data_IF_978748846121
#
_entry.id   IF_978748846121
#
_cell.length_a   1.000
_cell.length_b   1.000
_cell.length_c   1.000
_cell.angle_alpha   90.00
_cell.angle_beta   90.00
_cell.angle_gamma   90.00
#
_symmetry.space_group_name_H-M   'P 1'
#
loop_
_entity.id
_entity.type
_entity.pdbx_description
1 polymer ?
#
# COMPACT_ATOMS: atom_id res chain seq x y z
N UNK A 1 -17.06 25.96 -5.74
CA UNK A 1 -16.91 26.14 -7.26
C UNK A 1 -16.64 24.48 -7.71
N UNK A 2 -17.37 23.72 -8.18
CA UNK A 2 -16.73 22.10 -8.47
C UNK A 2 -16.12 22.60 -9.92
N UNK A 3 -14.78 22.19 -9.81
CA UNK A 3 -13.93 22.47 -10.96
C UNK A 3 -14.44 20.62 -11.86
N UNK A 4 -14.66 20.60 -12.67
CA UNK A 4 -14.95 19.65 -13.30
C UNK A 4 -13.47 19.14 -14.13
N UNK A 5 -13.19 17.95 -13.99
CA UNK A 5 -11.84 17.92 -14.37
C UNK A 5 -12.17 16.57 -15.50
N UNK A 6 -12.17 17.86 -16.82
CA UNK A 6 -12.42 16.86 -18.49
C UNK A 6 -11.18 15.75 -18.59
N UNK A 7 -11.77 14.79 -18.54
CA UNK A 7 -10.48 13.89 -18.76
C UNK A 7 -10.25 13.77 -20.43
N UNK A 8 -9.15 14.60 -20.99
CA UNK A 8 -8.67 14.44 -21.91
C UNK A 8 -7.63 13.42 -22.38
N UNK A 9 -8.07 12.52 -23.62
CA UNK A 9 -7.23 10.74 -23.49
C UNK A 9 -5.43 11.45 -24.00
N UNK A 10 -4.64 11.20 -23.22
CA UNK A 10 -3.57 11.08 -23.10
C UNK A 10 -2.62 9.85 -22.60
N UNK A 11 -1.87 9.16 -23.26
CA UNK A 11 -1.68 8.00 -22.18
C UNK A 11 -0.65 8.20 -21.15
N UNK A 12 -1.30 7.74 -20.07
CA UNK A 12 -0.52 8.50 -19.08
C UNK A 12 0.72 7.13 -18.26
N UNK A 13 1.82 7.10 -18.39
CA UNK A 13 3.15 6.95 -18.44
C UNK A 13 2.72 5.16 -17.68
N UNK A 14 2.04 5.27 -16.85
CA UNK A 14 1.70 4.19 -15.51
C UNK A 14 0.57 2.84 -16.25
N UNK A 15 0.17 3.48 -17.09
CA UNK A 15 -1.03 2.96 -17.71
C UNK A 15 -0.18 1.93 -18.83
N UNK A 16 1.28 2.32 -19.41
CA UNK A 16 1.88 1.26 -20.54
C UNK A 16 2.28 0.09 -19.71
N UNK A 17 3.08 0.64 -18.01
CA UNK A 17 3.18 -0.44 -17.75
C UNK A 17 2.30 -1.77 -17.10
N UNK A 18 1.23 -1.10 -16.73
CA UNK A 18 -0.24 -2.04 -16.84
C UNK A 18 -0.46 -2.87 -17.67
N UNK A 19 -0.63 -2.02 -18.91
CA UNK A 19 -0.61 -3.02 -20.10
C UNK A 19 0.29 -4.74 -20.17
N UNK A 20 1.49 -3.86 -20.36
CA UNK A 20 2.65 -4.98 -20.64
C UNK A 20 2.74 -5.99 -19.56
N UNK A 21 2.44 -5.60 -17.93
CA UNK A 21 2.33 -7.18 -17.21
C UNK A 21 0.80 -7.79 -17.42
N UNK A 22 0.01 -7.26 -17.45
CA UNK A 22 -1.62 -7.75 -17.64
C UNK A 22 -0.68 -8.93 -18.77
N UNK A 23 -0.12 -8.55 -19.98
CA UNK A 23 -0.25 -9.21 -21.51
C UNK A 23 0.77 -10.43 -20.98
N UNK A 24 1.86 -10.24 -20.17
CA UNK A 24 2.53 -11.42 -19.83
C UNK A 24 1.87 -12.73 -19.28
N UNK A 25 1.93 -13.96 -19.34
CA UNK A 25 1.51 -14.90 -18.89
C UNK A 25 2.21 -14.69 -17.19
N UNK A 26 2.96 -15.01 -17.17
CA UNK A 26 4.10 -14.87 -15.78
C UNK A 26 4.33 -15.82 -15.23
N UNK A 27 3.94 -17.13 -15.89
CA UNK A 27 4.44 -18.40 -15.56
C UNK A 27 5.92 -18.94 -15.19
N UNK A 28 6.18 -19.29 -14.16
CA UNK A 28 7.32 -19.93 -13.71
C UNK A 28 7.88 -21.20 -14.41
N UNK A 29 9.18 -20.72 -15.23
CA UNK A 29 9.91 -22.40 -15.61
C UNK A 29 10.68 -22.98 -14.55
N UNK A 30 10.05 -24.21 -14.60
CA UNK A 30 11.04 -25.55 -13.61
C UNK A 30 11.84 -25.95 -14.96
N UNK A 31 13.44 -25.97 -14.36
CA UNK A 31 13.78 -27.41 -15.13
C UNK A 31 13.13 -28.59 -14.92
N UNK A 32 13.94 -29.67 -15.41
CA UNK A 32 13.52 -30.96 -15.05
C UNK A 32 13.88 -31.50 -13.71
N UNK A 33 13.21 -31.99 -13.09
CA UNK A 33 13.58 -32.83 -11.96
C UNK A 33 14.27 -34.06 -11.96
N UNK A 34 15.45 -34.32 -11.93
CA UNK A 34 16.48 -35.93 -11.95
C UNK A 34 16.11 -36.58 -11.53
N UNK A 35 14.85 -36.75 -10.52
CA UNK A 35 14.80 -38.03 -9.56
C UNK A 35 13.27 -38.49 -9.87
N UNK A 36 12.79 -37.54 -10.45
CA UNK A 36 10.56 -37.40 -10.57
C UNK A 36 10.42 -37.69 -11.87
N UNK A 37 11.18 -36.78 -12.66
CA UNK A 37 10.98 -36.78 -14.16
C UNK A 37 11.15 -37.94 -15.09
N UNK A 38 10.11 -39.01 -15.21
CA UNK A 38 9.65 -40.06 -16.05
C UNK A 38 9.50 -39.87 -17.26
N UNK A 39 9.54 -38.96 -18.03
CA UNK A 39 9.96 -38.72 -19.51
C UNK A 39 11.32 -38.35 -20.16
N UNK A 40 11.01 -38.30 -21.81
CA UNK A 40 12.01 -38.10 -22.40
C UNK A 40 12.35 -37.03 -22.15
N UNK A 41 13.19 -36.05 -23.12
CA UNK A 41 13.70 -34.83 -23.34
C UNK A 41 12.55 -33.78 -23.61
N UNK A 42 11.66 -33.87 -24.52
CA UNK A 42 10.77 -33.18 -25.30
C UNK A 42 9.17 -33.13 -24.25
N UNK A 43 9.01 -34.58 -22.93
CA UNK A 43 8.22 -34.15 -22.38
C UNK A 43 7.92 -33.48 -21.20
N UNK A 44 6.64 -33.22 -20.83
CA UNK A 44 6.93 -32.50 -19.32
C UNK A 44 5.44 -32.99 -18.64
N UNK A 45 5.96 -33.45 -16.93
CA UNK A 45 5.02 -33.62 -16.13
C UNK A 45 4.69 -32.89 -15.02
N UNK A 46 4.20 -33.08 -13.64
CA UNK A 46 3.61 -32.34 -12.77
C UNK A 46 4.94 -31.69 -12.08
N UNK A 47 6.34 -32.03 -12.19
CA UNK A 47 7.51 -32.32 -11.33
C UNK A 47 8.07 -30.84 -12.52
N UNK A 48 7.68 -30.98 -13.57
CA UNK A 48 8.69 -29.80 -14.45
C UNK A 48 7.70 -29.16 -15.06
N UNK A 49 6.88 -28.94 -15.39
CA UNK A 49 5.65 -28.48 -15.98
C UNK A 49 5.83 -26.95 -15.43
N UNK A 50 5.50 -25.66 -16.24
CA UNK A 50 5.85 -24.62 -15.42
C UNK A 50 4.79 -23.72 -14.28
N UNK A 51 5.29 -23.58 -13.59
CA UNK A 51 4.00 -23.08 -12.38
C UNK A 51 3.26 -22.10 -12.72
N UNK A 52 2.02 -21.52 -11.88
CA UNK A 52 1.62 -20.42 -11.96
C UNK A 52 2.09 -19.56 -11.15
N UNK A 53 2.41 -18.11 -11.30
CA UNK A 53 2.48 -16.88 -11.14
C UNK A 53 2.15 -16.96 -9.05
N UNK A 54 1.26 -17.37 -9.02
CA UNK A 54 0.71 -17.46 -7.45
C UNK A 54 1.08 -18.54 -6.86
N UNK A 55 1.70 -19.44 -7.08
CA UNK A 55 2.13 -20.66 -6.40
C UNK A 55 3.03 -20.43 -5.12
N UNK A 56 1.91 -20.73 -3.85
CA UNK A 56 2.24 -20.14 -2.93
C UNK A 56 3.75 -20.83 -2.25
N UNK A 57 3.87 -22.25 -2.93
CA UNK A 57 5.22 -23.27 -2.87
C UNK A 57 6.68 -22.31 -3.08
N UNK A 58 6.52 -21.87 -4.45
CA UNK A 58 7.55 -21.18 -4.57
C UNK A 58 7.78 -19.54 -4.14
N UNK A 59 6.57 -18.85 -3.91
CA UNK A 59 6.88 -17.64 -3.08
C UNK A 59 7.23 -17.59 -1.59
N UNK A 60 6.69 -18.96 -0.86
CA UNK A 60 7.64 -19.22 0.49
C UNK A 60 8.87 -19.82 0.15
N UNK A 61 9.14 -20.84 -0.46
CA UNK A 61 10.83 -20.77 -1.01
C UNK A 61 11.45 -19.82 -1.15
N UNK A 62 10.97 -18.83 -2.30
CA UNK A 62 11.82 -17.37 -2.48
C UNK A 62 11.35 -16.20 -1.30
N UNK A 63 10.66 -16.70 -0.18
CA UNK A 63 10.49 -15.43 0.79
C UNK A 63 9.76 -14.28 0.46
N UNK A 64 8.78 -14.67 -0.44
CA UNK A 64 8.37 -13.41 -0.91
C UNK A 64 7.09 -13.92 -0.42
N UNK A 65 6.86 -12.49 0.90
CA UNK A 65 5.88 -12.40 1.73
C UNK A 65 4.16 -12.09 1.41
N UNK A 66 4.02 -11.87 -0.11
CA UNK A 66 2.46 -10.92 -0.79
C UNK A 66 2.71 -11.47 -2.37
N UNK A 67 1.70 -12.15 -2.90
CA UNK A 67 1.66 -12.07 -4.36
C UNK A 67 1.63 -10.48 -4.90
N UNK A 68 2.48 -10.27 -6.04
CA UNK A 68 2.24 -9.04 -6.93
C UNK A 68 0.86 -8.82 -7.17
N UNK A 69 0.18 -7.55 -7.23
CA UNK A 69 -1.18 -7.71 -7.64
C UNK A 69 -1.12 -8.06 -8.96
N UNK A 70 -0.66 -8.14 -10.04
CA UNK A 70 -1.37 -8.81 -11.10
C UNK A 70 -1.05 -10.42 -11.34
N UNK A 71 0.27 -11.18 -10.36
CA UNK A 71 -0.33 -12.59 -9.69
C UNK A 71 -1.71 -12.82 -9.43
N UNK A 72 -2.22 -11.86 -8.59
CA UNK A 72 -3.29 -11.66 -7.63
C UNK A 72 -4.25 -11.90 -8.54
N UNK A 73 -4.49 -11.04 -9.54
CA UNK A 73 -5.52 -10.67 -10.20
C UNK A 73 -5.81 -12.23 -11.37
N UNK A 74 -4.80 -12.62 -11.89
CA UNK A 74 -4.41 -13.92 -12.74
C UNK A 74 -4.95 -15.09 -11.69
N UNK A 75 -4.58 -15.42 -10.45
CA UNK A 75 -5.06 -16.20 -9.66
C UNK A 75 -7.12 -16.15 -9.45
N UNK A 76 -7.31 -14.49 -9.24
CA UNK A 76 -9.08 -14.51 -9.38
C UNK A 76 -9.74 -15.34 -10.69
N UNK A 77 -8.81 -14.45 -11.95
CA UNK A 77 -9.14 -15.14 -13.66
C UNK A 77 -9.11 -15.96 -13.66
N UNK A 78 -8.31 -16.90 -13.36
CA UNK A 78 -7.67 -18.24 -13.68
C UNK A 78 -9.10 -19.33 -13.49
N UNK A 79 -9.72 -19.46 -12.95
CA UNK A 79 -11.07 -20.29 -12.92
C UNK A 79 -12.01 -20.65 -14.25
N UNK A 80 -12.80 -21.38 -14.17
CA UNK A 80 -13.61 -22.16 -15.19
C UNK A 80 -14.46 -20.70 -16.40
N UNK A 81 -14.99 -19.74 -15.29
CA UNK A 81 -15.85 -18.60 -15.26
C UNK A 81 -14.81 -17.98 -16.37
N UNK A 82 -12.92 -17.70 -16.53
CA UNK A 82 -12.52 -16.81 -16.69
C UNK A 82 -12.31 -15.36 -16.19
N UNK A 83 -12.77 -15.00 -15.53
CA UNK A 83 -13.02 -13.86 -14.39
C UNK A 83 -14.16 -12.99 -15.03
N UNK A 84 -15.08 -13.77 -15.45
CA UNK A 84 -17.22 -13.17 -15.95
C UNK A 84 -17.26 -12.42 -14.52
N UNK A 85 -17.16 -13.07 -13.51
CA UNK A 85 -17.54 -12.82 -11.88
C UNK A 85 -16.45 -12.18 -11.12
N UNK A 86 -15.66 -11.53 -11.58
CA UNK A 86 -14.08 -11.27 -11.41
C UNK A 86 -15.08 -9.26 -10.76
N UNK A 87 -15.01 -9.17 -9.87
CA UNK A 87 -15.54 -7.89 -9.80
C UNK A 87 -14.52 -7.31 -8.35
N UNK A 88 -13.54 -6.37 -8.92
CA UNK A 88 -12.77 -6.24 -7.86
C UNK A 88 -13.17 -4.73 -7.21
N UNK A 89 -14.13 -4.59 -6.04
CA UNK A 89 -15.03 -4.02 -5.50
C UNK A 89 -13.76 -2.94 -4.45
N UNK A 90 -13.86 -1.61 -4.39
CA UNK A 90 -13.28 -1.02 -3.69
C UNK A 90 -14.56 -1.02 -1.62
N UNK A 91 -14.29 -1.31 -0.92
CA UNK A 91 -14.72 -1.21 0.69
C UNK A 91 -15.51 -0.42 0.91
N UNK A 92 -16.65 -0.07 1.02
CA UNK A 92 -17.77 1.49 1.11
C UNK A 92 -17.77 1.55 2.14
N UNK A 93 -17.88 2.15 3.20
CA UNK A 93 -17.78 2.41 4.93
C UNK A 93 -19.45 3.24 4.86
N UNK A 94 -19.78 4.30 3.97
CA UNK A 94 -21.19 5.04 3.90
C UNK A 94 -22.18 4.34 3.62
N UNK A 95 -23.05 5.00 4.39
CA UNK A 95 -24.69 4.80 4.02
C UNK A 95 -24.90 4.80 2.53
N UNK A 96 -25.56 3.99 1.72
CA UNK A 96 -25.91 4.24 0.19
C UNK A 96 -27.02 5.15 0.32
N UNK A 97 -26.41 6.03 -0.91
CA UNK A 97 -27.66 7.10 -0.87
C UNK A 97 -28.75 6.97 -2.15
N UNK A 98 -29.99 7.81 -1.57
CA UNK A 98 -30.95 7.22 -2.38
C UNK A 98 -31.92 6.35 -1.82
N UNK A 99 -32.16 5.83 -0.32
CA UNK A 99 -33.06 5.10 0.07
C UNK A 99 -34.52 5.45 0.17
N UNK A 100 -35.48 5.09 -0.43
CA UNK A 100 -36.51 5.56 -0.31
C UNK A 100 -37.56 5.09 0.55
N UNK A 101 -37.20 4.21 1.36
CA UNK A 101 -37.86 3.60 2.73
C UNK A 101 -38.34 4.05 4.09
N UNK A 102 -37.13 4.66 4.16
CA UNK A 102 -37.11 5.77 5.32
C UNK A 102 -36.72 7.05 5.36
N UNK A 103 -36.79 7.62 6.51
CA UNK A 103 -35.95 9.56 6.48
C UNK A 103 -34.56 8.70 6.76
N UNK A 104 -34.17 10.00 5.77
CA UNK A 104 -31.98 10.41 5.57
C UNK A 104 -31.45 9.64 7.19
N UNK A 105 -30.71 9.22 7.36
CA UNK A 105 -29.51 9.60 8.57
C UNK A 105 -29.52 10.65 9.27
N UNK A 106 -29.51 11.14 10.63
CA UNK A 106 -29.67 9.58 11.37
C UNK A 106 -30.93 9.27 11.96
N UNK A 107 -31.97 9.67 11.25
CA UNK A 107 -33.47 9.86 11.57
C UNK A 107 -34.09 7.82 10.91
N UNK A 108 -33.76 7.04 10.20
CA UNK A 108 -33.65 6.16 9.28
C UNK A 108 -32.47 5.53 8.83
N UNK A 109 -32.41 4.13 9.34
CA UNK A 109 -31.62 2.74 8.82
C UNK A 109 -31.90 1.60 8.00
N UNK A 110 -31.75 1.53 6.98
CA UNK A 110 -32.50 -0.38 7.04
C UNK A 110 -31.47 -1.07 6.18
N UNK A 111 -31.16 -2.61 5.85
CA UNK A 111 -30.91 -3.67 5.61
C UNK A 111 -29.85 -2.74 4.28
N UNK A 112 -30.47 -2.33 3.46
CA UNK A 112 -30.67 -2.00 2.05
C UNK A 112 -29.31 -0.81 2.10
N UNK A 113 -29.63 0.04 2.90
CA UNK A 113 -28.51 1.29 2.68
C UNK A 113 -27.73 0.86 3.72
N UNK A 114 -27.26 0.29 4.76
CA UNK A 114 -26.71 0.29 5.45
C UNK A 114 -25.60 -0.57 5.37
N UNK A 115 -24.33 0.32 5.31
CA UNK A 115 -22.92 -0.58 4.82
C UNK A 115 -22.52 -2.04 5.84
N UNK A 116 -22.70 -3.29 5.45
CA UNK A 116 -22.30 -4.30 6.03
C UNK A 116 -20.81 -4.06 7.11
N UNK A 117 -21.11 -4.68 8.14
CA UNK A 117 -19.85 -4.81 9.24
C UNK A 117 -18.28 -5.25 8.33
N UNK A 118 -17.08 -4.64 9.04
CA UNK A 118 -16.00 -4.74 8.20
C UNK A 118 -15.53 -5.80 8.86
N UNK A 119 -14.64 -6.52 8.34
CA UNK A 119 -13.40 -7.47 8.88
C UNK A 119 -12.38 -6.99 8.07
N UNK A 120 -11.56 -7.09 8.64
CA UNK A 120 -10.16 -6.70 8.57
C UNK A 120 -9.15 -8.05 8.38
N UNK A 121 -8.64 -7.88 7.38
CA UNK A 121 -7.68 -9.36 7.16
C UNK A 121 -6.47 -9.05 6.51
N UNK A 122 -5.34 -9.56 6.40
CA UNK A 122 -3.97 -9.23 6.14
C UNK A 122 -4.20 -9.36 4.40
N UNK A 123 -3.68 -8.17 4.10
CA UNK A 123 -4.09 -8.25 2.54
C UNK A 123 -3.40 -9.32 1.93
N UNK A 124 -2.95 -10.23 0.87
CA UNK A 124 -2.49 -11.34 0.34
C UNK A 124 -1.52 -10.70 -0.79
N UNK A 125 -1.63 -9.57 -1.62
CA UNK A 125 -1.11 -9.01 -2.13
C UNK A 125 -0.57 -7.68 -1.67
N UNK A 126 0.02 -6.73 -2.61
CA UNK A 126 0.53 -5.86 -3.22
C UNK A 126 0.61 -5.37 -4.25
N UNK A 127 0.61 -4.00 -4.45
CA UNK A 127 0.53 -3.17 -5.89
C UNK A 127 1.92 -2.75 -6.61
N UNK A 128 2.82 -2.65 -5.64
CA UNK A 128 4.17 -2.30 -5.98
C UNK A 128 4.91 -3.43 -5.04
N UNK A 129 6.47 -4.56 -5.13
CA UNK A 129 6.86 -4.88 -4.61
C UNK A 129 7.73 -4.64 -4.20
N UNK A 130 8.60 -3.38 -4.81
CA UNK A 130 10.31 -2.86 -4.86
C UNK A 130 10.13 -1.43 -4.99
N UNK A 131 10.98 -0.96 -3.73
CA UNK A 131 11.53 0.82 -3.94
C UNK A 131 12.63 0.75 -4.43
N UNK A 132 13.19 1.40 -5.62
CA UNK A 132 14.54 1.66 -5.78
C UNK A 132 14.49 2.97 -6.04
N UNK A 133 16.23 3.09 -5.54
CA UNK A 133 16.91 4.79 -5.62
C UNK A 133 17.85 4.71 -7.13
N UNK A 134 17.50 5.23 -7.91
CA UNK A 134 18.28 5.48 -8.88
C UNK A 134 19.95 5.09 -8.89
N UNK A 135 20.72 6.51 -7.46
CA UNK A 135 21.24 6.52 -6.97
C UNK A 135 21.19 6.57 -5.52
N UNK A 136 22.80 6.00 -5.27
CA UNK A 136 22.92 6.50 -3.31
C UNK A 136 22.29 7.94 -3.10
N UNK A 137 23.02 9.08 -4.27
CA UNK A 137 22.84 10.54 -3.60
C UNK A 137 21.23 11.01 -3.52
N UNK A 138 20.59 10.87 -3.92
CA UNK A 138 19.27 11.06 -4.15
C UNK A 138 19.08 10.91 -2.34
N UNK A 139 19.28 9.64 -1.71
CA UNK A 139 19.12 9.40 -0.33
C UNK A 139 19.97 10.40 0.02
N UNK A 140 21.18 10.23 0.19
CA UNK A 140 22.04 11.20 0.88
C UNK A 140 21.84 12.67 1.10
N UNK A 141 21.28 13.44 -0.47
CA UNK A 141 21.07 14.69 -0.32
C UNK A 141 19.42 15.22 1.05
N UNK A 142 18.77 14.06 0.73
CA UNK A 142 17.51 14.12 1.55
C UNK A 142 17.85 13.84 3.43
N UNK A 143 18.84 13.31 3.50
CA UNK A 143 19.57 12.88 4.73
C UNK A 143 20.12 14.40 5.35
N UNK A 144 20.68 14.68 4.42
CA UNK A 144 21.66 15.83 4.97
C UNK A 144 20.81 17.13 5.77
N UNK A 145 19.67 16.94 5.37
CA UNK A 145 18.96 18.19 6.10
C UNK A 145 18.75 17.67 7.88
N UNK A 146 18.32 16.04 8.27
CA UNK A 146 18.07 15.46 9.32
C UNK A 146 19.91 15.72 9.77
N UNK A 147 20.89 15.51 9.29
CA UNK A 147 22.16 15.90 9.44
C UNK A 147 22.60 16.88 10.39
N UNK A 148 22.38 17.96 9.29
CA UNK A 148 22.59 19.24 10.21
C UNK A 148 21.78 20.28 11.07
N UNK A 149 20.31 19.10 10.77
CA UNK A 149 19.59 20.31 12.16
C UNK A 149 18.71 19.20 13.48
N UNK A 150 19.38 18.05 12.97
CA UNK A 150 18.48 16.97 13.97
C UNK A 150 17.03 17.06 14.25
N UNK A 151 16.20 17.54 12.80
CA UNK A 151 14.80 17.47 12.76
C UNK A 151 14.59 16.66 11.50
N UNK A 152 13.26 16.22 11.53
CA UNK A 152 12.76 14.94 11.23
C UNK A 152 12.46 16.06 9.35
N UNK A 153 12.39 14.85 8.27
CA UNK A 153 12.19 15.71 7.18
C UNK A 153 11.03 14.56 6.56
N UNK A 154 10.06 15.26 5.10
CA UNK A 154 9.29 14.32 4.67
C UNK A 154 9.19 14.59 3.18
N UNK A 155 9.43 13.77 2.07
CA UNK A 155 9.08 14.55 0.50
C UNK A 155 8.40 13.34 -0.05
N UNK A 156 8.44 13.73 -1.18
CA UNK A 156 7.28 12.98 -2.33
C UNK A 156 8.65 12.37 -3.20
N UNK A 157 8.34 10.99 -3.43
CA UNK A 157 9.16 10.66 -4.28
C UNK A 157 8.50 10.00 -5.44
N UNK A 158 9.62 10.99 -6.63
CA UNK A 158 9.28 11.05 -7.73
C UNK A 158 10.35 10.31 -8.91
N UNK A 159 9.56 9.30 -10.06
CA UNK A 159 9.98 7.78 -10.33
C UNK A 159 8.98 7.60 -11.73
N UNK A 160 9.08 6.66 -12.05
CA UNK A 160 8.79 5.95 -12.65
C UNK A 160 8.41 4.02 -12.49
N UNK A 161 7.43 3.54 -12.71
CA UNK A 161 7.16 1.87 -12.21
C UNK A 161 7.65 1.07 -13.25
N UNK A 162 8.43 -0.11 -12.85
CA UNK A 162 8.87 -0.99 -13.67
C UNK A 162 8.63 -2.03 -13.74
N UNK A 163 8.95 -3.37 -14.49
CA UNK A 163 8.99 -4.60 -14.10
C UNK A 163 9.60 -5.01 -13.24
N UNK A 164 9.78 -5.87 -11.83
CA UNK A 164 10.52 -6.29 -11.31
C UNK A 164 10.57 -7.68 -11.49
N UNK A 165 11.95 -8.59 -11.71
CA UNK A 165 12.06 -9.91 -12.09
C UNK A 165 12.01 -10.74 -11.18
N UNK A 166 12.45 -10.33 -9.95
CA UNK A 166 12.89 -11.27 -9.08
C UNK A 166 11.36 -11.89 -8.05
N UNK A 167 10.30 -10.90 -8.23
CA UNK A 167 8.62 -11.44 -8.53
C UNK A 167 7.66 -11.77 -9.78
N UNK A 168 7.25 -12.98 -9.66
CA UNK A 168 6.44 -12.94 -10.53
C UNK A 168 5.54 -12.38 -11.00
N UNK A 169 5.38 -11.38 -12.02
CA UNK A 169 4.45 -10.39 -12.79
C UNK A 169 4.81 -9.07 -11.80
N UNK A 170 5.94 -9.55 -11.16
CA UNK A 170 6.14 -7.67 -10.22
C UNK A 170 6.09 -6.83 -10.34
N UNK A 171 5.96 -5.39 -9.67
CA UNK A 171 6.51 -3.89 -9.73
C UNK A 171 7.48 -3.59 -9.13
N UNK A 172 8.24 -2.76 -9.27
CA UNK A 172 8.78 -2.09 -8.41
C UNK A 172 8.57 -0.21 -9.09
N UNK A 173 8.64 0.50 -8.25
CA UNK A 173 9.24 1.71 -8.11
C UNK A 173 10.51 2.42 -8.43
N UNK A 174 11.11 2.36 -9.34
CA UNK A 174 12.52 3.39 -9.32
C UNK A 174 12.27 4.76 -9.48
N UNK A 175 12.88 5.12 -8.20
CA UNK A 175 12.99 6.87 -7.93
C UNK A 175 14.11 7.73 -8.07
N UNK A 176 13.81 8.44 -8.95
CA UNK A 176 14.77 9.17 -9.53
C UNK A 176 14.96 10.96 -8.90
N UNK A 177 14.30 11.04 -8.15
CA UNK A 177 14.79 12.21 -7.60
C UNK A 177 13.21 12.47 -5.80
N UNK A 178 13.74 13.02 -4.99
CA UNK A 178 12.79 13.38 -3.82
C UNK A 178 12.61 15.08 -4.28
N UNK A 179 11.22 15.16 -4.03
CA UNK A 179 10.72 16.89 -3.95
C UNK A 179 10.46 16.97 -2.39
N UNK A 180 11.19 17.80 -1.65
CA UNK A 180 10.88 18.51 -0.54
C UNK A 180 9.94 19.56 0.00
N UNK A 181 8.61 19.73 0.00
CA UNK A 181 7.32 20.27 -0.01
C UNK A 181 7.51 20.98 1.37
N UNK A 182 6.96 22.60 0.95
CA UNK A 182 7.15 23.20 2.32
C UNK A 182 6.31 23.11 3.56
N UNK A 183 7.36 22.62 4.47
CA UNK A 183 6.85 21.56 5.88
C UNK A 183 8.01 22.55 6.84
N UNK A 184 6.94 22.23 8.20
CA UNK A 184 7.67 22.46 9.73
C UNK A 184 7.74 21.86 10.33
N UNK A 185 9.34 21.09 10.78
CA UNK A 185 9.68 19.71 11.00
C UNK A 185 10.77 20.36 12.24
N UNK A 186 10.30 19.29 13.31
CA UNK A 186 11.11 19.71 14.50
C UNK A 186 11.70 18.13 14.90
N UNK A 187 11.96 17.90 16.18
CA UNK A 187 12.68 16.44 16.42
C UNK A 187 11.94 15.25 16.36
N UNK A 188 10.34 15.57 16.56
CA UNK A 188 9.31 15.11 17.14
C UNK A 188 8.13 14.68 16.22
N UNK A 189 7.92 15.77 15.69
CA UNK A 189 7.09 15.88 14.65
C UNK A 189 7.43 16.65 13.29
N UNK A 190 6.48 16.55 12.17
CA UNK A 190 6.29 16.99 11.03
C UNK A 190 4.92 17.72 10.36
N UNK A 191 4.67 19.16 9.77
CA UNK A 191 3.74 20.00 9.53
C UNK A 191 3.89 19.87 8.09
N UNK A 192 3.30 19.20 7.40
CA UNK A 192 3.18 19.64 5.88
C UNK A 192 2.36 21.18 5.95
N UNK A 193 2.82 21.78 4.92
CA UNK A 193 2.44 22.94 4.44
C UNK A 193 1.53 23.36 3.26
N UNK A 194 1.00 24.02 2.97
CA UNK A 194 0.31 24.09 2.02
C UNK A 194 1.44 24.40 0.63
N UNK A 195 1.56 23.76 -0.48
CA UNK A 195 2.68 24.13 -1.79
C UNK A 195 2.36 24.89 -2.91
N UNK A 196 2.43 26.20 -3.17
CA UNK A 196 1.77 26.93 -4.03
C UNK A 196 2.37 26.48 -5.29
N UNK A 197 3.68 25.35 -5.54
CA UNK A 197 4.00 25.22 -6.65
C UNK A 197 3.82 23.39 -7.21
N UNK A 198 2.97 22.61 -6.30
CA UNK A 198 2.53 21.08 -6.14
C UNK A 198 2.16 20.86 -7.74
N UNK A 199 1.38 21.81 -8.09
CA UNK A 199 1.66 21.15 -9.54
C UNK A 199 1.97 21.90 -10.29
N UNK A 200 3.13 22.63 -10.82
CA UNK A 200 3.96 22.83 -11.31
C UNK A 200 4.98 21.85 -11.58
N UNK A 201 5.39 21.28 -9.98
CA UNK A 201 6.21 20.21 -10.16
C UNK A 201 6.02 19.58 -10.71
N UNK A 202 4.41 18.54 -10.22
CA UNK A 202 3.65 17.54 -11.33
C UNK A 202 3.98 17.60 -12.60
N UNK A 203 4.00 19.12 -13.30
CA UNK A 203 3.62 19.13 -14.77
C UNK A 203 5.27 18.43 -15.17
N UNK A 204 6.46 19.71 -14.85
CA UNK A 204 7.72 19.21 -14.61
C UNK A 204 8.29 17.84 -14.67
N UNK A 205 7.81 17.38 -13.39
CA UNK A 205 7.82 15.62 -13.87
C UNK A 205 7.43 14.85 -14.70
N UNK A 206 6.12 15.35 -15.10
CA UNK A 206 5.50 14.64 -16.33
C UNK A 206 6.41 15.07 -17.61
N UNK A 207 6.80 16.53 -17.64
CA UNK A 207 7.69 16.63 -18.84
C UNK A 207 8.77 15.86 -18.75
N UNK A 208 9.63 15.18 -18.15
CA UNK A 208 10.47 14.67 -17.44
C UNK A 208 10.22 13.01 -17.57
N UNK A 209 9.16 12.67 -17.97
CA UNK A 209 8.71 11.56 -18.25
C UNK A 209 8.43 10.59 -16.55
N UNK A 210 8.50 11.36 -15.75
CA UNK A 210 8.00 11.04 -14.19
C UNK A 210 7.31 11.20 -13.91
N UNK A 211 6.36 10.52 -12.75
CA UNK A 211 5.70 10.73 -11.90
C UNK A 211 5.65 10.74 -10.78
N UNK A 212 4.97 10.95 -9.52
CA UNK A 212 4.68 10.69 -8.21
C UNK A 212 4.42 9.13 -8.02
N UNK A 213 5.72 8.54 -7.41
CA UNK A 213 5.55 7.01 -6.70
C UNK A 213 4.96 6.61 -5.75
N UNK A 214 5.62 7.64 -4.93
CA UNK A 214 5.27 7.75 -3.50
C UNK A 214 5.74 8.92 -1.84
N UNK A 215 5.80 8.81 -1.22
CA UNK A 215 6.42 9.53 -0.01
C UNK A 215 7.58 9.04 0.73
N UNK A 216 8.38 9.76 1.23
CA UNK A 216 9.07 9.58 2.21
C UNK A 216 9.58 10.21 3.39
N UNK A 217 9.28 9.38 4.78
CA UNK A 217 9.61 10.61 5.71
C UNK A 217 10.89 10.06 6.90
N UNK A 218 11.39 10.86 7.40
CA UNK A 218 12.84 10.08 8.28
C UNK A 218 11.78 9.86 10.05
N UNK A 219 12.63 9.02 10.16
CA UNK A 219 12.20 8.73 12.05
C UNK A 219 13.70 8.08 12.66
N UNK A 220 14.51 8.90 12.64
CA UNK A 220 16.14 9.35 12.75
C UNK A 220 16.15 9.77 14.55
N UNK A 221 16.30 8.98 15.25
CA UNK A 221 16.79 9.80 16.68
C UNK A 221 18.75 9.17 16.53
N UNK A 222 19.56 10.32 17.09
CA UNK A 222 20.80 10.33 17.22
C UNK A 222 21.18 9.15 18.78
N UNK A 223 21.72 8.29 18.58
CA UNK A 223 22.49 7.84 19.59
C UNK A 223 23.38 7.66 20.25
N UNK A 224 24.68 8.12 18.83
CA UNK A 224 26.12 8.48 19.57
C UNK A 224 26.52 9.22 18.46
N UNK A 225 26.61 11.11 18.50
CA UNK A 225 27.14 11.79 17.81
C UNK A 225 28.75 11.16 17.25
N UNK A 226 29.16 10.82 17.88
CA UNK A 226 31.10 11.00 17.99
C UNK A 226 30.78 9.53 16.78
N UNK A 227 29.98 8.84 16.89
CA UNK A 227 30.17 7.05 15.71
C UNK A 227 28.94 7.48 14.74
N UNK A 228 28.27 8.38 14.64
CA UNK A 228 27.01 8.77 13.58
C UNK A 228 26.02 7.49 13.50
N UNK A 229 25.78 7.17 14.77
CA UNK A 229 24.97 5.97 15.28
C UNK A 229 23.45 6.53 15.54
N UNK A 230 22.62 5.91 15.03
CA UNK A 230 21.19 6.12 15.26
C UNK A 230 20.44 4.66 15.98
N UNK A 231 19.19 5.06 16.94
CA UNK A 231 18.02 4.05 17.69
C UNK A 231 17.69 3.28 16.97
N UNK A 232 17.31 2.02 17.11
CA UNK A 232 16.46 1.12 16.55
C UNK A 232 14.51 1.25 17.16
N UNK A 233 14.27 2.20 16.72
CA UNK A 233 12.64 2.26 17.83
C UNK A 233 11.59 1.88 16.96
N UNK A 234 11.62 1.22 15.52
CA UNK A 234 11.11 0.61 14.54
C UNK A 234 11.09 -0.85 14.94
N UNK A 235 10.59 -1.51 15.73
CA UNK A 235 10.89 -3.03 15.66
C UNK A 235 9.23 -4.26 16.00
N UNK A 236 9.28 -4.86 15.83
CA UNK A 236 8.61 -5.90 16.38
C UNK A 236 7.83 -5.91 18.24
N UNK A 237 9.09 -5.18 18.74
CA UNK A 237 8.61 -5.27 20.23
C UNK A 237 7.92 -3.98 20.41
N UNK A 238 7.42 -2.74 19.11
CA UNK A 238 6.95 -1.16 19.42
C UNK A 238 6.20 -1.26 18.30
N UNK A 239 6.56 -0.79 17.45
CA UNK A 239 5.81 -0.66 15.84
C UNK A 239 6.95 -0.38 14.42
N UNK A 240 6.04 -1.11 13.63
CA UNK A 240 6.61 -0.60 12.23
C UNK A 240 6.23 0.68 11.43
N UNK A 241 4.96 1.06 11.43
CA UNK A 241 4.18 2.52 11.06
C UNK A 241 2.93 2.62 12.40
N UNK A 242 3.20 3.87 12.53
CA UNK A 242 2.19 4.66 13.95
C UNK A 242 0.48 4.57 12.55
N UNK A 243 -0.21 4.96 13.43
CA UNK A 243 -1.55 4.66 13.64
C UNK A 243 -2.38 6.38 12.14
N UNK A 244 -0.82 7.31 12.61
CA UNK A 244 -1.13 8.21 11.95
C UNK A 244 -0.23 8.50 10.47
N UNK A 245 0.81 7.57 10.51
CA UNK A 245 1.35 7.35 9.33
C UNK A 245 0.57 6.39 8.23
N UNK A 246 -0.05 5.16 8.69
CA UNK A 246 -1.19 4.49 7.96
C UNK A 246 -1.67 5.74 7.48
N UNK A 247 -2.86 6.39 8.14
CA UNK A 247 -3.97 7.39 8.31
C UNK A 247 -3.06 7.82 6.80
N UNK A 248 -2.09 8.63 7.10
CA UNK A 248 -1.61 9.62 5.76
C UNK A 248 -1.38 8.64 4.83
N UNK A 249 -0.55 7.63 4.74
CA UNK A 249 -0.38 6.79 3.52
C UNK A 249 -1.57 6.09 3.31
N UNK A 250 -2.73 5.95 3.73
CA UNK A 250 -3.90 5.70 3.52
C UNK A 250 -4.79 7.04 2.08
N UNK A 251 -4.47 8.08 3.08
CA UNK A 251 -4.87 9.55 2.50
C UNK A 251 -3.85 10.06 1.34
N UNK A 252 -3.06 9.56 1.07
CA UNK A 252 -2.01 9.52 -0.07
C UNK A 252 -2.47 8.73 -1.11
N UNK A 253 -2.56 7.27 -0.58
CA UNK A 253 -2.99 6.44 -1.86
C UNK A 253 -3.85 6.45 -2.34
N UNK A 254 -4.96 6.92 -1.49
CA UNK A 254 -6.69 7.59 -2.48
C UNK A 254 -6.25 8.73 -2.86
N UNK A 255 -5.17 9.79 -3.00
CA UNK A 255 -5.04 10.52 -3.63
C UNK A 255 -4.34 10.38 -5.45
N UNK A 256 -3.63 8.97 -5.53
CA UNK A 256 -3.27 8.40 -6.28
C UNK A 256 -3.46 7.01 -6.84
N UNK A 257 -5.07 7.33 -7.04
CA UNK A 257 -5.65 5.66 -7.52
C UNK A 257 -4.82 4.76 -8.68
N UNK A 258 -5.17 3.38 -8.46
CA UNK A 258 -4.67 2.63 -9.34
C UNK A 258 -5.26 2.16 -10.05
N UNK A 259 -5.40 2.83 -11.51
CA UNK A 259 -6.47 2.05 -12.86
C UNK A 259 -6.21 0.62 -12.92
N UNK A 260 -7.91 0.14 -12.65
CA UNK A 260 -7.81 -0.78 -12.57
C UNK A 260 -8.94 -1.83 -13.79
N UNK A 261 -9.17 -2.66 -14.69
CA UNK A 261 -10.27 -2.90 -15.89
C UNK A 261 -11.26 -3.91 -15.15
N UNK A 262 -10.71 -4.90 -13.75
CA UNK A 262 -11.14 -5.79 -13.16
C UNK A 262 -11.94 -5.27 -12.06
N UNK A 263 -12.13 -3.38 -12.07
CA UNK A 263 -13.03 -2.81 -10.74
C UNK A 263 -14.29 -1.87 -11.49
N UNK A 264 -15.30 -2.10 -10.66
CA UNK A 264 -16.34 -1.53 -11.35
C UNK A 264 -16.64 0.00 -11.57
N UNK A 265 -15.42 0.70 -10.92
CA UNK A 265 -15.21 1.76 -11.14
C UNK A 265 -13.93 2.43 -11.74
N UNK A 266 -13.88 1.11 -12.09
CA UNK A 266 -12.42 1.59 -12.80
C UNK A 266 -10.96 1.41 -12.44
N UNK A 267 -11.01 1.88 -10.79
CA UNK A 267 -9.86 1.71 -10.28
C UNK A 267 -10.08 0.97 -8.83
N UNK A 268 -8.57 0.49 -8.51
CA UNK A 268 -8.44 -0.59 -7.19
C UNK A 268 -7.39 -0.46 -6.62
N UNK A 269 -7.06 -0.13 -5.58
CA UNK A 269 -6.00 0.08 -4.58
C UNK A 269 -5.34 1.38 -5.25
N UNK A 270 -3.83 1.60 -4.84
CA UNK A 270 -2.73 2.36 -5.34
C UNK A 270 -1.57 1.74 -5.45
N UNK A 271 -0.91 2.38 -6.45
CA UNK A 271 0.63 1.87 -6.78
C UNK A 271 1.71 2.90 -5.86
N UNK A 272 0.88 4.01 -4.57
CA UNK A 272 1.56 5.10 -4.09
C UNK A 272 2.36 4.32 -3.41
N UNK A 273 3.86 4.18 -2.88
CA UNK A 273 4.45 4.10 -2.08
C UNK A 273 4.85 5.08 -0.59
N UNK A 274 4.94 4.20 0.42
CA UNK A 274 5.22 4.68 1.57
C UNK A 274 6.86 4.18 2.29
N UNK A 275 7.81 5.17 2.08
CA UNK A 275 8.96 4.60 2.68
C UNK A 275 9.53 5.58 3.86
N UNK A 276 9.86 4.78 5.24
CA UNK A 276 10.04 5.36 6.68
C UNK A 276 11.88 4.58 6.08
N UNK A 277 12.72 5.93 6.66
CA UNK A 277 13.88 5.59 6.80
C UNK A 277 14.07 5.92 8.58
N UNK A 278 14.68 5.40 9.07
CA UNK A 278 14.97 4.63 10.24
C UNK A 278 16.47 3.64 10.85
N UNK A 279 16.58 3.95 12.56
CA UNK A 279 17.77 3.04 12.52
C UNK A 279 16.88 1.49 12.50
N UNK A 280 18.45 0.54 12.11
CA UNK A 280 17.91 -0.68 11.81
C UNK A 280 18.71 -1.45 13.17
N UNK A 281 18.51 -2.69 13.40
CA UNK A 281 19.42 -3.26 14.66
C UNK A 281 20.73 -2.84 14.99
N UNK A 282 21.27 -3.06 13.42
CA UNK A 282 22.80 -2.58 13.82
C UNK A 282 23.21 -1.00 14.35
N UNK A 283 22.15 -0.05 14.18
CA UNK A 283 22.23 0.99 14.72
C UNK A 283 22.64 2.07 13.52
N UNK A 284 22.45 1.60 11.92
CA UNK A 284 22.31 2.30 11.22
C UNK A 284 21.24 2.80 10.84
N UNK A 285 21.66 4.02 9.75
CA UNK A 285 20.37 4.12 8.55
C UNK A 285 19.61 3.50 7.97
N UNK A 286 19.26 2.97 7.53
CA UNK A 286 18.39 2.18 6.63
C UNK A 286 16.78 2.21 6.46
N UNK A 287 16.51 1.93 5.16
CA UNK A 287 14.61 2.50 4.60
C UNK A 287 14.08 1.24 4.75
N UNK A 288 12.61 1.73 5.57
CA UNK A 288 11.65 0.29 4.71
C UNK A 288 10.63 0.61 3.83
N UNK A 289 10.26 -0.08 2.82
CA UNK A 289 8.87 0.49 2.26
C UNK A 289 7.87 -0.12 2.59
N UNK A 290 6.76 0.72 2.50
CA UNK A 290 5.45 0.07 2.86
C UNK A 290 3.98 0.31 1.97
N UNK A 291 3.17 -0.32 2.01
CA UNK A 291 1.91 0.36 1.58
C UNK A 291 0.67 0.05 2.61
N UNK A 292 -0.36 0.85 2.91
CA UNK A 292 -1.73 0.54 3.16
C UNK A 292 -2.72 -0.44 2.21
N UNK A 293 -3.42 -1.33 3.23
CA UNK A 293 -4.02 -2.31 2.70
C UNK A 293 -5.43 -1.41 2.09
N UNK A 294 -6.25 -2.11 1.20
CA UNK A 294 -7.28 -1.39 0.17
C UNK A 294 -8.07 -1.03 1.79
N UNK A 295 -8.29 -1.80 2.56
CA UNK A 295 -9.46 -1.56 3.51
C UNK A 295 -9.27 -0.64 4.30
N UNK A 296 -7.65 -0.01 4.82
CA UNK A 296 -7.32 0.93 5.29
C UNK A 296 -7.48 2.24 4.40
N UNK A 297 -7.03 2.32 3.42
CA UNK A 297 -7.87 3.17 2.37
C UNK A 297 -9.38 3.59 2.48
N UNK A 298 -10.13 2.33 2.50
CA UNK A 298 -11.17 2.94 2.58
C UNK A 298 -11.63 3.65 3.97
N UNK A 299 -11.10 2.87 5.09
CA UNK A 299 -11.51 3.00 6.40
C UNK A 299 -11.06 5.11 6.44
N UNK A 300 -10.14 5.13 5.47
CA UNK A 300 -9.17 6.60 5.86
C UNK A 300 -10.50 8.04 4.76
N UNK A 301 -10.17 6.91 3.86
CA UNK A 301 -11.62 7.81 2.91
C UNK A 301 -12.87 7.81 3.14
N UNK A 302 -13.64 7.37 4.13
CA UNK A 302 -14.74 7.36 4.24
C UNK A 302 -14.24 7.94 6.06
N UNK A 303 -13.44 8.16 6.68
CA UNK A 303 -13.42 9.28 7.58
C UNK A 303 -13.54 8.08 9.15
N UNK A 304 -13.44 7.03 8.99
CA UNK A 304 -13.53 5.72 10.44
C UNK A 304 -12.58 5.61 11.19
N UNK A 305 -11.20 5.64 10.32
CA UNK A 305 -10.31 5.68 11.15
C UNK A 305 -9.57 6.92 11.49
N UNK A 306 -9.31 6.94 13.33
CA UNK A 306 -8.57 8.01 13.68
C UNK A 306 -7.50 7.38 14.54
N UNK A 307 -5.92 8.63 14.48
CA UNK A 307 -5.00 8.19 15.52
C UNK A 307 -5.51 7.94 16.95
N UNK A 308 -4.62 6.80 17.80
CA UNK A 308 -5.17 7.01 19.68
C UNK A 308 -3.24 7.98 19.84
N UNK A 309 -3.84 8.59 20.63
CA UNK A 309 -3.20 9.07 21.58
C UNK A 309 -1.46 8.82 22.27
N UNK A 310 -2.01 7.96 23.01
CA UNK A 310 -1.04 7.17 23.78
C UNK A 310 0.09 5.75 23.36
N UNK A 311 -0.89 5.55 22.21
CA UNK A 311 -0.45 3.89 21.65
C UNK A 311 -0.36 3.94 20.24
N UNK A 312 0.53 4.71 19.79
CA UNK A 312 0.88 4.99 18.35
C UNK A 312 1.09 3.87 17.72
N UNK A 313 0.86 2.93 17.83
CA UNK A 313 0.88 1.41 16.99
C UNK A 313 -0.58 0.94 16.82
N UNK A 314 -1.40 1.72 17.54
CA UNK A 314 -3.06 1.40 17.77
C UNK A 314 -4.30 2.30 16.57
N UNK A 315 -4.93 1.96 16.20
CA UNK A 315 -6.15 3.23 15.36
C UNK A 315 -7.22 2.84 15.95
N UNK A 316 -7.91 3.51 16.14
CA UNK A 316 -9.17 3.44 16.72
C UNK A 316 -10.50 4.08 15.73
N UNK A 317 -11.43 3.08 16.00
CA UNK A 317 -12.40 3.88 14.70
C UNK A 317 -13.39 4.33 15.77
N UNK A 318 -13.95 5.58 14.67
CA UNK A 318 -14.91 6.40 15.41
C UNK A 318 -16.10 5.73 15.82
N UNK A 319 -16.88 6.27 16.65
CA UNK A 319 -18.40 5.59 16.80
C UNK A 319 -19.15 6.78 15.46
N UNK A 320 -20.57 5.51 16.13
CA UNK A 320 -21.25 6.84 14.62
C UNK A 320 -22.30 7.47 15.42
N UNK A 321 -22.08 8.61 15.05
CA UNK A 321 -23.12 10.23 15.50
C UNK A 321 -24.13 10.69 14.27
N UNK A 322 -24.98 11.18 14.76
CA UNK A 322 -25.64 11.95 13.91
C UNK A 322 -25.26 12.53 12.32
N UNK A 323 -24.08 12.80 12.37
CA UNK A 323 -23.61 13.24 11.44
C UNK A 323 -22.94 12.62 10.34
N UNK A 324 -22.74 10.99 10.83
CA UNK A 324 -21.88 9.83 10.33
C UNK A 324 -22.02 8.81 10.93
N UNK A 325 -23.07 7.15 9.95
CA UNK A 325 -22.68 5.97 10.69
C UNK A 325 -21.24 5.55 9.98
N UNK A 326 -20.71 4.95 10.84
CA UNK A 326 -19.79 4.04 11.19
C UNK A 326 -19.76 2.50 11.45
N UNK A 327 -19.55 1.71 10.12
CA UNK A 327 -20.08 0.43 10.42
C UNK A 327 -19.33 -0.38 11.50
N UNK A 328 -19.60 -1.46 12.07
CA UNK A 328 -19.12 -2.37 12.69
C UNK A 328 -17.84 -2.82 12.05
N UNK A 329 -16.76 -2.84 12.99
CA UNK A 329 -15.04 -3.22 12.73
C UNK A 329 -14.40 -4.13 13.29
N UNK A 330 -14.08 -5.31 12.47
CA UNK A 330 -13.58 -6.92 13.48
C UNK A 330 -12.28 -6.22 12.66
N UNK A 331 -11.18 -7.71 13.28
CA UNK A 331 -10.03 -8.12 12.76
C UNK A 331 -9.93 -9.33 13.22
N UNK A 332 -9.49 -10.01 12.53
CA UNK A 332 -8.93 -11.35 12.80
C UNK A 332 -7.16 -11.74 13.58
N UNK A 333 -7.49 -12.00 14.98
CA UNK A 333 -6.54 -12.55 15.72
C UNK A 333 -5.92 -14.19 15.15
N UNK A 334 -4.58 -13.89 14.93
CA UNK A 334 -3.97 -14.93 14.43
C UNK A 334 -3.12 -15.39 15.48
N UNK A 335 -3.84 -16.65 16.31
CA UNK A 335 -2.94 -17.16 17.58
C UNK A 335 -1.93 -18.12 17.35
N UNK A 336 -0.64 -17.81 17.97
CA UNK A 336 0.47 -18.37 17.41
C UNK A 336 -0.05 -19.92 18.09
N UNK A 337 -0.62 -20.61 18.26
CA UNK A 337 -0.69 -22.03 19.07
C UNK A 337 -1.94 -22.80 18.33
N UNK A 338 -3.17 -22.16 17.61
CA UNK A 338 -4.26 -23.35 17.59
C UNK A 338 -4.56 -22.42 16.51
N UNK A 339 -5.11 -23.09 14.87
CA UNK A 339 -6.13 -22.58 13.80
C UNK A 339 -7.34 -22.06 14.54
N UNK A 340 -7.57 -21.19 15.40
CA UNK A 340 -8.61 -20.91 16.07
C UNK A 340 -9.12 -19.44 15.69
N UNK A 341 -9.71 -19.08 14.47
CA UNK A 341 -10.08 -17.97 13.78
C UNK A 341 -11.06 -17.18 15.45
N UNK A 342 -10.35 -15.63 16.00
CA UNK A 342 -11.85 -15.56 16.87
C UNK A 342 -11.58 -13.56 16.01
N UNK A 343 -12.37 -13.25 15.68
CA UNK A 343 -13.23 -11.99 15.07
C UNK A 343 -13.18 -11.08 16.41
N UNK A 344 -12.57 -9.95 16.54
CA UNK A 344 -12.43 -9.05 17.93
C UNK A 344 -13.20 -7.97 17.57
N UNK A 345 -13.72 -7.86 18.06
CA UNK A 345 -14.60 -6.11 17.72
C UNK A 345 -13.34 -5.21 18.09
N UNK A 346 -13.35 -4.38 17.55
CA UNK A 346 -12.55 -3.13 17.39
C UNK A 346 -13.40 -2.06 18.21
N UNK A 347 -13.37 -2.20 19.67
CA UNK A 347 -13.57 -1.11 20.63
C UNK A 347 -13.04 -0.89 21.80
N UNK A 348 -13.09 0.59 22.29
CA UNK A 348 -12.12 1.13 23.31
C UNK A 348 -10.67 1.24 22.96
N UNK A 349 -10.23 0.12 23.06
CA UNK A 349 -8.55 -0.48 23.46
C UNK A 349 -7.68 0.02 21.75
N UNK A 350 -8.15 0.26 20.61
CA UNK A 350 -7.43 0.41 19.48
C UNK A 350 -7.05 -0.82 19.11
N UNK A 351 -6.42 -0.45 17.99
CA UNK A 351 -6.22 -1.95 17.10
C UNK A 351 -4.75 -1.71 16.17
N UNK A 352 -4.14 -2.85 15.89
CA UNK A 352 -2.84 -2.31 15.25
C UNK A 352 -3.17 -2.44 13.82
N UNK A 353 -2.93 -1.28 12.97
CA UNK A 353 -2.94 -0.83 12.14
C UNK A 353 -2.33 -1.06 10.82
#
# INVERSE_FOLDING_TARGET
MQSTWSCTSRTDVSSVIVMKSSAQDGRIKRDRDEKLCRHNSNGRCVHCSALEPWDENYLKEQKIKHFSFHSYLKKLTSGAARGKFVALEDLNCKIRSGCRDHPPWPKGICSKCQPSAITLNRQPYRHVDNVMFENTGIVERFLNYWRTTGHQRIGFLFGKYEIHPDVPLGIRARVAAIYEPPQESNRDSIRLLDDPHDADVDELARQLGLQRVGWIFTDLLSENLASGTVKHVRNIKTHFLTAQECILAGHLQNKYPNRCKDSSNGYFGSKFVTVCVTGDEKKQVHMEGYAVSAQCMALVRDNCLIPTKDAPELGYIRESSDKQYVPDVYYKVGDQFHAINHASRVRRNGFFV
#
